data_IF_420114624362
#
_entry.id   IF_420114624362
#
_cell.length_a   1.000
_cell.length_b   1.000
_cell.length_c   1.000
_cell.angle_alpha   90.00
_cell.angle_beta   90.00
_cell.angle_gamma   90.00
#
_symmetry.space_group_name_H-M   'P 1'
#
loop_
_entity.id
_entity.type
_entity.pdbx_description
1 polymer ?
#
# COMPACT_ATOMS: atom_id res chain seq x y z
N UNK A 1 -10.53 5.83 5.23
CA UNK A 1 -10.95 4.30 4.53
C UNK A 1 -9.72 4.29 3.48
N UNK A 2 -8.83 3.27 3.18
CA UNK A 2 -7.88 3.24 2.64
C UNK A 2 -8.87 1.87 1.20
N UNK A 3 -9.34 2.32 0.78
CA UNK A 3 -9.80 1.77 -0.70
C UNK A 3 -10.03 2.36 -1.67
N UNK A 4 -9.32 1.24 -2.64
CA UNK A 4 -8.69 1.90 -4.14
C UNK A 4 -9.85 1.24 -4.95
N UNK A 5 -10.43 2.24 -5.84
CA UNK A 5 -11.19 2.26 -6.93
C UNK A 5 -11.21 1.45 -7.99
N UNK A 6 -11.61 -0.01 -7.93
CA UNK A 6 -11.14 -0.82 -9.18
C UNK A 6 -11.79 -0.47 -10.16
N UNK A 7 -11.18 -1.01 -11.72
CA UNK A 7 -12.16 -1.15 -13.01
C UNK A 7 -11.72 -2.74 -13.34
N UNK A 8 -13.10 -3.31 -13.07
CA UNK A 8 -12.72 -4.67 -13.95
C UNK A 8 -13.61 -4.84 -15.24
N UNK A 9 -12.68 -5.38 -16.31
CA UNK A 9 -13.25 -5.65 -17.69
C UNK A 9 -13.15 -7.06 -18.16
N UNK A 10 -14.35 -7.84 -18.92
CA UNK A 10 -14.05 -8.76 -19.29
C UNK A 10 -12.63 -8.98 -20.02
N UNK A 11 -12.11 -10.00 -20.52
CA UNK A 11 -11.14 -10.51 -21.51
C UNK A 11 -11.19 -11.19 -22.41
N UNK A 12 -10.51 -11.59 -23.62
CA UNK A 12 -10.67 -12.38 -24.52
C UNK A 12 -10.71 -13.71 -24.13
N UNK A 13 -10.25 -14.26 -23.36
CA UNK A 13 -9.76 -15.51 -22.40
C UNK A 13 -10.60 -15.80 -21.75
N UNK A 14 -11.81 -14.80 -21.15
CA UNK A 14 -12.66 -15.37 -19.90
C UNK A 14 -12.35 -15.04 -18.67
N UNK A 15 -11.24 -14.42 -18.29
CA UNK A 15 -10.97 -13.93 -17.51
C UNK A 15 -11.24 -12.05 -17.16
N UNK A 16 -11.08 -11.48 -16.38
CA UNK A 16 -11.16 -10.23 -15.87
C UNK A 16 -9.44 -9.33 -15.66
N UNK A 17 -9.60 -8.33 -16.81
CA UNK A 17 -8.98 -7.73 -16.32
C UNK A 17 -9.16 -6.08 -15.10
N UNK A 18 -8.27 -6.17 -14.68
CA UNK A 18 -7.82 -5.24 -13.22
C UNK A 18 -7.06 -4.60 -13.80
N UNK A 19 -7.72 -3.32 -13.66
CA UNK A 19 -7.24 -1.80 -13.52
C UNK A 19 -6.87 -0.79 -12.58
N UNK A 20 -6.09 0.06 -12.15
CA UNK A 20 -7.36 1.46 -11.10
C UNK A 20 -6.39 2.71 -11.57
N UNK A 21 -6.91 3.71 -11.60
CA UNK A 21 -6.90 5.54 -11.70
C UNK A 21 -5.96 5.57 -11.27
N UNK A 22 -5.83 5.42 -9.82
CA UNK A 22 -5.02 5.85 -8.90
C UNK A 22 -3.43 5.77 -9.08
N UNK A 23 -3.04 4.03 -9.53
CA UNK A 23 -1.89 3.96 -9.56
C UNK A 23 -2.25 2.79 -10.81
N UNK A 24 -1.80 3.14 -12.09
CA UNK A 24 -1.89 2.54 -13.37
C UNK A 24 -0.73 1.52 -13.91
N UNK A 25 0.13 1.50 -12.94
CA UNK A 25 1.10 0.92 -12.85
C UNK A 25 0.77 -0.76 -11.83
N UNK A 26 -0.61 -0.80 -11.71
CA UNK A 26 -1.20 -1.72 -11.43
C UNK A 26 -2.26 -2.47 -11.75
N UNK A 27 -1.48 -3.82 -12.92
CA UNK A 27 -2.44 -4.28 -13.44
C UNK A 27 -2.53 -6.15 -13.78
N UNK A 28 -3.12 -6.17 -13.28
CA UNK A 28 -3.23 -8.00 -13.46
C UNK A 28 -4.89 -8.43 -14.10
N UNK A 29 -5.03 -9.67 -13.64
CA UNK A 29 -6.45 -10.53 -14.25
C UNK A 29 -6.21 -11.41 -13.28
N UNK A 30 -7.80 -12.00 -13.40
CA UNK A 30 -8.62 -12.87 -12.53
C UNK A 30 -9.42 -13.88 -13.17
N UNK A 31 -10.01 -15.19 -12.92
CA UNK A 31 -10.51 -15.77 -13.46
C UNK A 31 -12.18 -15.80 -13.16
N UNK A 32 -12.30 -14.88 -11.85
CA UNK A 32 -13.59 -14.39 -11.21
C UNK A 32 -13.90 -13.07 -10.42
N UNK A 33 -14.67 -12.44 -10.60
CA UNK A 33 -14.64 -11.54 -9.54
C UNK A 33 -14.10 -11.22 -7.99
N UNK A 34 -14.26 -12.67 -7.97
CA UNK A 34 -13.27 -12.55 -6.37
C UNK A 34 -11.63 -12.91 -6.30
N UNK A 35 -11.73 -13.90 -7.50
CA UNK A 35 -10.27 -14.16 -7.84
C UNK A 35 -9.54 -12.68 -8.24
N UNK A 36 -9.99 -12.17 -9.61
CA UNK A 36 -9.76 -10.32 -9.71
C UNK A 36 -9.23 -9.92 -8.55
N UNK A 37 -10.18 -9.56 -7.35
CA UNK A 37 -9.88 -8.20 -6.66
C UNK A 37 -9.03 -8.91 -5.61
N UNK A 38 -8.75 -10.50 -5.14
CA UNK A 38 -7.95 -10.94 -4.32
C UNK A 38 -6.15 -10.20 -5.42
N UNK A 39 -6.03 -10.82 -6.37
CA UNK A 39 -4.89 -10.67 -8.17
C UNK A 39 -4.83 -9.19 -7.62
N UNK A 40 -6.42 -7.99 -7.57
CA UNK A 40 -5.69 -6.47 -7.37
C UNK A 40 -5.10 -5.74 -6.06
N UNK A 41 -5.23 -6.67 -4.99
CA UNK A 41 -4.79 -6.53 -3.71
C UNK A 41 -3.05 -6.62 -3.77
N UNK A 42 -2.53 -7.71 -4.30
CA UNK A 42 -1.41 -8.26 -4.59
C UNK A 42 -1.02 -7.41 -5.63
N UNK A 43 -0.85 -6.76 -6.67
CA UNK A 43 -0.93 -5.97 -7.94
C UNK A 43 -0.49 -4.85 -7.13
N UNK A 44 -1.74 -3.82 -6.19
CA UNK A 44 -1.25 -2.58 -5.60
C UNK A 44 -0.30 -2.81 -4.61
N UNK A 45 0.14 -3.92 -3.85
CA UNK A 45 1.39 -3.92 -3.45
C UNK A 45 2.22 -3.74 -3.86
N UNK A 46 2.39 -4.53 -5.10
CA UNK A 46 3.59 -4.43 -5.91
C UNK A 46 4.13 -3.58 -6.27
N UNK A 47 3.01 -2.82 -7.05
CA UNK A 47 3.27 -1.27 -7.17
C UNK A 47 3.50 -0.63 -6.17
N UNK A 48 2.79 -0.47 -5.19
CA UNK A 48 3.82 0.13 -4.21
C UNK A 48 4.72 -0.08 -3.49
N UNK A 49 5.20 -0.80 -3.89
CA UNK A 49 6.82 -1.10 -3.23
C UNK A 49 7.55 -0.48 -4.48
N UNK A 50 7.48 -0.42 -5.57
CA UNK A 50 8.05 0.26 -6.53
C UNK A 50 8.11 1.41 -6.91
N UNK A 51 6.59 2.31 -6.47
CA UNK A 51 6.86 3.73 -6.04
C UNK A 51 7.95 4.22 -5.19
N UNK A 52 7.97 3.15 -4.33
CA UNK A 52 8.36 3.67 -2.82
C UNK A 52 10.07 3.38 -3.38
N UNK A 53 10.20 2.57 -4.04
CA UNK A 53 11.62 2.26 -4.42
C UNK A 53 12.32 3.45 -5.49
N UNK A 54 11.13 3.71 -6.44
CA UNK A 54 11.72 4.72 -7.32
C UNK A 54 11.95 6.10 -6.41
N UNK A 55 11.08 6.11 -5.20
CA UNK A 55 10.92 8.06 -4.58
C UNK A 55 10.24 8.46 -5.00
N UNK A 56 9.24 8.02 -5.75
CA UNK A 56 7.79 8.36 -6.15
C UNK A 56 6.66 8.57 -4.83
N UNK A 57 5.86 9.39 -4.51
CA UNK A 57 4.98 8.91 -2.89
C UNK A 57 3.94 8.22 -4.01
N UNK A 58 3.62 7.36 -3.12
CA UNK A 58 2.27 6.73 -3.30
C UNK A 58 1.10 6.89 -3.44
N UNK A 59 0.04 6.80 -4.66
CA UNK A 59 -0.87 7.45 -4.94
C UNK A 59 -1.89 7.13 -3.84
N UNK A 60 -2.69 8.33 -3.38
CA UNK A 60 -3.62 8.12 -2.08
C UNK A 60 -5.20 7.71 -3.32
N UNK A 61 -5.93 7.13 -2.61
CA UNK A 61 -7.34 6.52 -3.30
C UNK A 61 -8.20 7.79 -3.47
N UNK A 62 -8.55 7.25 -4.88
CA UNK A 62 -9.45 8.48 -5.25
C UNK A 62 -11.09 8.05 -4.27
N UNK A 63 -11.57 9.25 -4.35
CA UNK A 63 -13.23 8.66 -3.90
C UNK A 63 -14.31 7.96 -5.23
N UNK A 64 -14.44 6.31 -5.01
CA UNK A 64 -15.22 5.35 -5.51
C UNK A 64 -16.74 6.06 -5.75
N UNK A 65 -16.65 5.92 -7.19
CA UNK A 65 -17.89 6.40 -7.87
C UNK A 65 -19.49 5.13 -7.43
N UNK A 66 -20.26 5.71 -7.34
CA UNK A 66 -21.23 4.92 -6.97
C UNK A 66 -21.52 4.04 -7.56
N UNK A 67 -21.52 2.35 -7.18
CA UNK A 67 -21.56 0.94 -7.35
C UNK A 67 -20.06 0.51 -7.58
N UNK A 68 -19.23 1.13 -7.95
CA UNK A 68 -17.80 0.80 -8.24
C UNK A 68 -17.37 0.43 -7.31
N UNK A 69 -16.88 -1.14 -7.75
CA UNK A 69 -15.91 -1.77 -6.70
C UNK A 69 -14.50 -1.40 -6.12
N UNK A 70 -14.22 -1.79 -5.02
CA UNK A 70 -12.67 -1.45 -4.11
C UNK A 70 -12.48 -2.41 -3.77
N UNK A 71 -11.25 -1.90 -3.54
CA UNK A 71 -10.10 -2.70 -3.02
C UNK A 71 -9.52 -2.56 -1.85
N UNK A 72 -10.17 -2.99 -0.55
CA UNK A 72 -9.81 -2.32 0.72
C UNK A 72 -8.52 -2.59 1.09
N UNK A 73 -7.59 -1.55 1.59
CA UNK A 73 -6.26 -2.44 1.89
C UNK A 73 -6.36 -2.96 3.38
N UNK A 74 -5.66 -3.58 3.64
CA UNK A 74 -5.44 -3.80 5.55
C UNK A 74 -5.17 -2.70 6.06
N UNK A 75 -5.14 -2.85 7.15
CA UNK A 75 -5.06 -1.75 8.13
C UNK A 75 -3.72 -1.42 8.07
N UNK A 76 -2.49 -2.81 8.15
CA UNK A 76 -1.10 -2.41 7.95
C UNK A 76 -0.29 -2.24 6.97
N UNK A 77 -1.22 -2.15 5.38
CA UNK A 77 -0.69 -2.42 4.60
C UNK A 77 -1.08 -0.74 4.22
N UNK A 78 -2.37 -0.24 4.35
CA UNK A 78 -2.48 1.39 4.61
C UNK A 78 -1.23 2.19 5.59
N UNK A 79 -1.16 1.65 6.44
CA UNK A 79 0.01 2.26 7.75
C UNK A 79 1.17 2.08 7.09
N UNK A 80 1.49 1.08 6.19
CA UNK A 80 2.75 0.73 5.59
C UNK A 80 3.21 1.90 4.44
N UNK A 81 2.19 2.43 3.24
CA UNK A 81 1.64 3.12 2.41
C UNK A 81 1.74 4.68 3.49
N UNK A 82 1.13 5.14 4.54
CA UNK A 82 1.71 6.31 5.49
C UNK A 82 3.25 6.25 5.85
N UNK A 83 3.76 5.52 6.13
CA UNK A 83 4.90 5.23 6.78
C UNK A 83 5.89 5.75 5.12
N UNK A 84 5.78 5.04 4.57
CA UNK A 84 6.56 5.14 3.12
C UNK A 84 6.26 6.52 2.60
N UNK A 85 5.10 7.38 2.85
CA UNK A 85 5.03 8.54 2.41
C UNK A 85 5.74 9.75 2.85
N UNK A 86 5.61 9.58 4.19
CA UNK A 86 6.18 9.91 5.12
C UNK A 86 7.47 10.51 5.15
N UNK A 87 8.07 8.90 4.68
CA UNK A 87 9.80 9.20 4.93
C UNK A 87 10.31 9.56 3.72
N UNK A 88 9.38 9.62 2.34
CA UNK A 88 9.35 10.45 1.27
C UNK A 88 9.36 11.98 1.23
N UNK A 89 8.45 12.83 1.82
CA UNK A 89 7.84 13.81 2.24
C UNK A 89 9.27 14.53 3.10
N UNK A 90 9.59 13.46 4.12
CA UNK A 90 11.15 14.60 5.10
C UNK A 90 12.20 14.02 4.74
N UNK A 91 12.23 13.09 3.66
CA UNK A 91 13.96 12.79 2.90
C UNK A 91 14.20 11.71 3.96
N UNK A 92 13.62 11.13 4.29
CA UNK A 92 14.48 10.24 5.63
C UNK A 92 14.58 8.89 4.33
N UNK A 93 15.92 8.65 4.80
CA UNK A 93 16.20 7.15 3.92
C UNK A 93 15.95 5.47 5.15
N UNK A 94 15.61 4.54 4.48
CA UNK A 94 15.78 3.63 5.50
C UNK A 94 17.26 3.19 6.48
N UNK A 95 17.98 3.75 6.25
CA UNK A 95 19.21 3.87 7.10
C UNK A 95 18.99 5.04 8.22
N UNK A 96 18.49 5.91 8.01
CA UNK A 96 18.06 7.27 9.19
C UNK A 96 16.90 6.66 9.77
N UNK A 97 15.89 5.94 9.31
CA UNK A 97 14.62 5.43 10.17
C UNK A 97 15.44 4.14 11.05
N UNK A 98 16.64 3.59 10.66
CA UNK A 98 16.75 2.20 11.07
C UNK A 98 17.89 3.31 12.00
N UNK A 99 18.80 4.26 11.93
CA UNK A 99 19.17 4.55 13.44
C UNK A 99 18.39 5.63 14.11
N UNK A 100 17.11 5.73 13.86
CA UNK A 100 16.60 6.84 14.40
C UNK A 100 15.71 5.34 15.44
N UNK A 101 14.95 4.00 14.58
CA UNK A 101 14.56 3.25 15.90
C UNK A 101 15.56 2.69 16.62
N UNK A 102 16.66 2.77 16.57
CA UNK A 102 17.80 1.78 17.48
C UNK A 102 18.05 0.09 16.54
N UNK A 103 17.47 0.20 15.42
CA UNK A 103 17.33 -1.20 14.97
C UNK A 103 18.64 -1.56 13.54
N UNK A 104 18.24 -2.55 13.15
CA UNK A 104 19.12 -3.12 11.61
C UNK A 104 18.20 -3.02 10.71
N UNK A 105 19.20 -2.34 9.40
CA UNK A 105 18.28 -1.98 7.94
C UNK A 105 17.22 -2.93 7.82
N UNK A 106 17.84 -4.38 7.89
CA UNK A 106 16.69 -5.40 7.78
C UNK A 106 15.71 -5.34 8.30
N UNK A 107 15.27 -5.15 9.42
CA UNK A 107 13.80 -4.78 9.70
C UNK A 107 13.15 -3.67 9.42
N UNK A 108 13.87 -2.48 9.22
CA UNK A 108 13.25 -1.74 8.06
C UNK A 108 13.00 -1.89 6.97
N UNK A 109 13.80 -2.78 6.01
CA UNK A 109 13.47 -3.55 4.91
C UNK A 109 12.05 -4.33 4.80
N UNK A 110 11.88 -5.30 5.74
CA UNK A 110 10.97 -5.89 5.44
C UNK A 110 9.31 -5.04 6.36
N UNK A 111 9.90 -4.14 7.40
CA UNK A 111 8.64 -2.98 7.73
C UNK A 111 7.71 -2.04 6.25
N UNK A 112 8.72 -2.04 5.52
CA UNK A 112 8.59 -1.56 4.78
C UNK A 112 7.82 -2.30 3.06
N UNK A 113 8.36 -3.50 2.95
CA UNK A 113 7.81 -4.43 2.35
C UNK A 113 6.08 -5.06 2.53
N UNK A 114 5.03 -4.74 1.61
CA UNK A 114 3.77 -4.36 1.73
C UNK A 114 3.03 -5.52 1.98
N UNK A 115 3.56 -6.93 1.95
CA UNK A 115 3.24 -8.47 1.56
C UNK A 115 3.45 -8.97 3.45
N UNK A 116 4.84 -8.11 4.02
CA UNK A 116 5.71 -9.23 4.94
C UNK A 116 4.82 -8.89 6.12
N UNK A 117 4.85 -9.79 6.96
CA UNK A 117 3.79 -9.73 8.32
C UNK A 117 4.37 -8.77 9.36
N UNK A 118 4.09 -7.47 9.84
CA UNK A 118 4.63 -6.57 10.83
C UNK A 118 4.05 -6.18 11.87
N UNK A 119 4.78 -5.89 13.13
CA UNK A 119 3.92 -5.48 14.19
C UNK A 119 3.69 -4.70 14.02
N UNK A 120 2.40 -3.69 15.38
CA UNK A 120 1.73 -2.24 14.69
C UNK A 120 2.62 -1.66 15.58
N UNK A 121 3.06 -1.98 16.63
CA UNK A 121 4.20 -1.29 17.74
C UNK A 121 5.29 -1.08 17.20
N UNK A 122 5.47 -1.30 16.39
CA UNK A 122 7.02 -1.34 15.19
C UNK A 122 6.55 -0.26 14.21
N UNK A 123 5.41 -0.18 13.61
CA UNK A 123 5.03 0.98 13.04
C UNK A 123 4.53 2.13 13.53
N UNK A 124 3.99 1.86 14.78
CA UNK A 124 3.51 3.28 15.69
C UNK A 124 4.92 3.85 15.97
N UNK A 125 6.47 3.13 16.23
CA UNK A 125 7.59 3.70 16.90
C UNK A 125 8.26 4.12 15.83
N UNK A 126 8.17 3.66 14.55
CA UNK A 126 8.65 4.21 12.94
C UNK A 126 7.93 5.79 13.23
N UNK A 127 6.80 5.65 13.05
CA UNK A 127 5.79 7.07 12.37
C UNK A 127 6.25 8.12 13.79
N UNK A 128 6.29 7.41 14.75
CA UNK A 128 6.70 8.30 16.22
C UNK A 128 7.90 8.84 16.32
N UNK A 129 8.69 8.19 15.28
CA UNK A 129 10.28 9.26 15.40
C UNK A 129 10.80 10.00 14.38
N UNK A 130 8.82 9.67 13.48
CA UNK A 130 9.15 10.91 12.32
C UNK A 130 8.13 12.04 12.91
N UNK A 131 7.46 12.10 14.07
CA UNK A 131 6.67 13.02 14.65
C UNK A 131 5.47 12.63 14.22
N UNK A 132 4.93 12.00 13.64
CA UNK A 132 3.37 11.20 13.69
C UNK A 132 3.44 10.51 14.74
N UNK A 133 1.51 10.47 14.41
CA UNK A 133 1.03 9.01 15.52
C UNK A 133 -0.23 8.42 14.54
N UNK A 134 -0.56 7.00 15.06
CA UNK A 134 -1.42 6.61 14.67
C UNK A 134 -2.83 6.87 15.40
N UNK A 135 -3.84 7.20 14.74
CA UNK A 135 -5.22 6.98 15.90
C UNK A 135 -6.23 5.84 15.05
N UNK A 136 -6.50 5.65 15.93
CA UNK A 136 -7.51 4.68 15.33
C UNK A 136 -9.15 5.16 15.71
N UNK A 137 -10.00 4.76 14.62
CA UNK A 137 -11.41 5.23 14.61
C UNK A 137 -12.54 4.10 14.21
N UNK A 138 -13.91 3.89 14.69
CA UNK A 138 -14.36 2.79 14.88
C UNK A 138 -15.61 3.66 13.76
N UNK A 139 -15.84 3.26 12.42
CA UNK A 139 -16.50 4.05 11.70
C UNK A 139 -18.13 2.82 11.46
#
# INVERSE_FOLDING_TARGET
>A
MFAYPVNLTPDDNGTLLVTFKDVPEAITAGESEDDALTQALDALEAAFEIYFAEKRPIPMPSKPKRGQRVVQLPVLTATKVLLANEMLAQKVRKSDLARRMGINQVQVDRMLKMNHATRVESLETALGTLGRHLEVSLV
#
